data_IF_680551645870
#
_entry.id   IF_680551645870
#
_cell.length_a   1.000
_cell.length_b   1.000
_cell.length_c   1.000
_cell.angle_alpha   90.00
_cell.angle_beta   90.00
_cell.angle_gamma   90.00
#
_symmetry.space_group_name_H-M   'P 1'
#
loop_
_entity.id
_entity.type
_entity.pdbx_description
1 polymer ?
#
# COMPACT_ATOMS: atom_id res chain seq x y z
N UNK A 1 3.91 -0.58 6.50
CA UNK A 1 4.53 0.46 6.56
C UNK A 1 3.36 1.29 5.88
N UNK A 2 3.20 2.77 6.30
CA UNK A 2 2.69 3.77 5.87
C UNK A 2 3.03 5.14 5.86
N UNK A 3 2.15 5.83 5.31
CA UNK A 3 2.19 7.84 5.33
C UNK A 3 1.39 7.89 6.11
N UNK A 4 0.44 7.74 6.51
CA UNK A 4 -1.20 8.22 7.12
C UNK A 4 -0.83 8.71 8.62
N UNK A 5 -0.51 9.79 8.63
CA UNK A 5 -0.68 10.45 10.17
C UNK A 5 -1.49 11.02 10.35
N UNK A 6 -2.46 11.20 9.79
CA UNK A 6 -4.10 11.93 10.42
C UNK A 6 -4.29 11.03 10.51
N UNK A 7 -4.83 11.75 12.12
CA UNK A 7 -5.64 11.05 12.99
C UNK A 7 -6.99 9.76 12.63
N UNK A 8 -7.98 10.46 12.08
CA UNK A 8 -8.75 9.45 11.81
C UNK A 8 -7.85 8.26 10.90
N UNK A 9 -7.38 8.54 9.96
CA UNK A 9 -6.90 7.45 9.31
C UNK A 9 -5.75 6.48 9.87
N UNK A 10 -5.18 6.99 10.88
CA UNK A 10 -3.91 6.49 11.63
C UNK A 10 -4.69 5.32 12.68
N UNK A 11 -5.61 5.95 13.23
CA UNK A 11 -6.81 5.14 13.90
C UNK A 11 -7.52 3.90 12.69
N UNK A 12 -7.85 4.38 12.10
CA UNK A 12 -8.50 3.85 11.18
C UNK A 12 -8.18 2.09 10.84
N UNK A 13 -7.02 2.43 10.40
CA UNK A 13 -5.85 1.49 10.17
C UNK A 13 -5.60 0.59 11.26
N UNK A 14 -4.99 1.51 12.73
CA UNK A 14 -5.05 0.38 13.53
C UNK A 14 -6.14 0.05 14.17
N UNK A 15 -7.81 0.14 14.19
CA UNK A 15 -8.37 -0.60 14.04
C UNK A 15 -8.75 -2.03 13.18
N UNK A 16 -8.24 -1.73 12.22
CA UNK A 16 -8.31 -2.83 10.99
C UNK A 16 -7.77 -4.36 11.57
N UNK A 17 -6.13 -4.07 11.90
CA UNK A 17 -5.40 -4.26 12.28
C UNK A 17 -5.64 -5.33 13.86
N UNK A 18 -6.31 -4.70 14.88
CA UNK A 18 -6.58 -5.43 16.17
C UNK A 18 -8.30 -6.04 15.81
N UNK A 19 -9.07 -5.34 14.96
CA UNK A 19 -9.86 -6.77 14.56
C UNK A 19 -9.22 -7.84 13.37
N UNK A 20 -8.13 -7.76 12.69
CA UNK A 20 -7.91 -8.86 12.21
C UNK A 20 -6.92 -9.72 13.27
N UNK A 21 -6.31 -8.97 14.17
CA UNK A 21 -5.67 -9.66 15.23
C UNK A 21 -6.60 -10.24 16.37
N UNK A 22 -7.42 -10.12 16.42
CA UNK A 22 -8.50 -10.27 17.08
C UNK A 22 -9.52 -11.90 16.66
N UNK A 23 -9.42 -11.67 15.34
CA UNK A 23 -10.06 -13.06 14.75
C UNK A 23 -8.74 -14.13 14.32
N UNK A 24 -7.70 -13.75 14.17
CA UNK A 24 -6.44 -14.51 13.96
C UNK A 24 -5.44 -14.51 14.86
N UNK A 25 -5.70 -14.70 16.13
CA UNK A 25 -4.93 -14.75 17.70
C UNK A 25 -3.48 -15.41 17.35
N UNK A 26 -3.15 -16.15 15.85
CA UNK A 26 -1.64 -16.25 15.47
C UNK A 26 -0.94 -15.15 15.21
N UNK A 27 -2.02 -14.46 14.50
CA UNK A 27 -1.03 -13.17 13.72
C UNK A 27 -0.76 -11.99 14.84
N UNK A 28 0.79 -11.69 14.51
CA UNK A 28 0.78 -10.22 15.19
C UNK A 28 1.27 -9.41 14.10
N UNK A 29 0.15 -8.29 14.17
CA UNK A 29 0.93 -7.38 13.36
C UNK A 29 1.37 -5.59 13.83
N UNK A 30 2.84 -5.51 13.11
CA UNK A 30 2.96 -4.67 13.83
C UNK A 30 3.26 -3.14 13.02
N UNK A 31 2.47 -2.17 13.10
CA UNK A 31 2.08 -0.90 11.87
C UNK A 31 3.48 0.16 12.41
N UNK A 32 4.36 -0.10 11.76
CA UNK A 32 5.13 1.28 11.24
C UNK A 32 4.90 2.55 10.21
N UNK A 33 4.19 4.12 10.96
CA UNK A 33 4.37 4.93 9.99
C UNK A 33 5.21 5.91 10.05
N UNK A 34 5.22 6.76 9.20
CA UNK A 34 6.48 7.80 9.12
C UNK A 34 5.37 8.95 8.04
N UNK A 35 6.37 9.78 7.97
CA UNK A 35 5.72 11.19 7.69
C UNK A 35 6.07 11.14 6.07
N UNK A 36 4.96 11.41 5.27
CA UNK A 36 4.76 11.69 3.96
C UNK A 36 6.50 11.89 3.51
N UNK A 37 7.38 13.27 4.13
CA UNK A 37 8.84 13.29 3.53
C UNK A 37 9.76 12.31 4.09
N UNK A 38 9.46 11.68 4.61
CA UNK A 38 10.83 10.44 5.10
C UNK A 38 10.37 9.38 4.30
N UNK A 39 9.02 8.50 3.98
CA UNK A 39 8.61 7.71 3.95
C UNK A 39 9.32 7.45 2.58
N UNK A 40 9.93 8.35 1.69
CA UNK A 40 10.04 7.60 -0.05
C UNK A 40 11.64 6.88 0.81
N UNK A 41 12.72 7.64 1.64
CA UNK A 41 13.78 7.37 1.84
C UNK A 41 13.65 6.02 2.86
N UNK A 42 12.98 6.26 3.68
CA UNK A 42 12.31 4.48 4.35
C UNK A 42 12.69 3.65 3.72
N UNK A 43 11.36 4.10 2.28
CA UNK A 43 11.72 2.44 1.47
C UNK A 43 12.85 2.05 0.74
N UNK A 44 13.32 2.90 0.15
CA UNK A 44 14.84 3.11 -0.67
C UNK A 44 15.59 2.42 0.24
N UNK A 45 15.84 3.17 1.47
CA UNK A 45 17.12 2.31 2.45
C UNK A 45 17.13 1.00 2.95
N UNK A 46 15.64 0.42 3.23
CA UNK A 46 14.61 -0.54 3.51
C UNK A 46 14.95 -1.56 2.40
N UNK A 47 14.53 -1.22 0.84
CA UNK A 47 15.14 -1.85 0.07
C UNK A 47 16.62 -2.27 -0.52
N UNK A 48 17.24 -1.12 -0.10
CA UNK A 48 19.09 -1.40 -0.53
C UNK A 48 19.33 -2.86 0.82
N UNK A 49 19.08 -2.65 1.81
CA UNK A 49 19.38 -3.15 3.34
C UNK A 49 18.83 -4.46 3.26
N UNK A 50 17.54 -4.97 2.74
CA UNK A 50 16.99 -5.54 2.43
C UNK A 50 15.58 -5.83 3.58
N UNK A 51 15.48 -4.69 4.23
CA UNK A 51 14.56 -4.43 5.52
C UNK A 51 13.59 -3.55 4.88
N UNK A 52 12.53 -4.38 4.71
CA UNK A 52 10.98 -3.79 4.12
C UNK A 52 10.23 -4.52 4.79
N UNK A 53 9.04 -4.33 4.74
CA UNK A 53 7.78 -4.80 5.70
C UNK A 53 6.86 -5.50 4.69
N UNK A 54 6.51 -6.36 5.57
CA UNK A 54 5.61 -7.45 4.65
C UNK A 54 4.70 -6.46 3.79
N UNK A 55 4.21 -5.64 4.08
CA UNK A 55 2.98 -4.97 3.41
C UNK A 55 3.32 -3.61 3.76
N UNK A 56 3.20 -2.68 2.77
CA UNK A 56 3.85 -1.29 2.45
C UNK A 56 2.53 -0.24 1.76
N UNK A 57 1.99 0.99 1.82
CA UNK A 57 1.96 1.72 0.86
C UNK A 57 2.38 2.03 0.30
N UNK A 58 1.88 2.44 -1.31
CA UNK A 58 3.19 3.00 -2.13
C UNK A 58 2.17 4.20 -3.16
N UNK A 59 3.20 4.43 -4.17
CA UNK A 59 2.70 5.00 -5.03
C UNK A 59 3.18 4.62 -6.02
N UNK A 60 2.08 4.36 -7.12
CA UNK A 60 2.32 3.41 -8.82
C UNK A 60 3.89 3.77 -9.29
N UNK A 61 4.55 4.38 -9.46
CA UNK A 61 5.81 5.28 -10.19
C UNK A 61 6.94 3.89 -8.88
N UNK A 62 6.54 4.34 -7.36
CA UNK A 62 7.79 3.33 -6.52
C UNK A 62 6.98 1.91 -6.57
N UNK A 63 5.99 1.17 -6.61
CA UNK A 63 5.41 -0.02 -7.18
C UNK A 63 6.61 -0.50 -8.22
N UNK A 64 6.29 0.34 -9.47
CA UNK A 64 7.89 0.00 -10.65
C UNK A 64 8.99 0.07 -10.49
N UNK A 65 9.26 0.57 -9.18
CA UNK A 65 10.48 0.70 -8.95
C UNK A 65 11.45 -0.53 -8.07
N UNK A 66 9.90 -1.11 -7.54
CA UNK A 66 10.34 -2.26 -6.37
C UNK A 66 9.98 -3.54 -7.09
N UNK A 67 9.20 -3.99 -8.72
CA UNK A 67 9.22 -4.76 -9.41
C UNK A 67 10.36 -4.64 -10.21
N UNK A 68 11.22 -3.77 -10.42
CA UNK A 68 11.96 -3.61 -11.07
C UNK A 68 13.90 -4.09 -10.08
N UNK A 69 13.49 -4.02 -8.55
CA UNK A 69 14.10 -4.97 -7.98
C UNK A 69 13.77 -6.24 -7.10
N UNK A 70 12.88 -6.97 -8.12
CA UNK A 70 12.78 -8.32 -7.50
C UNK A 70 12.15 -7.95 -6.22
N UNK A 71 11.52 -7.00 -5.74
CA UNK A 71 10.99 -6.98 -4.37
C UNK A 71 9.56 -7.00 -4.20
N UNK A 72 9.05 -7.22 -5.00
CA UNK A 72 7.34 -8.08 -4.94
C UNK A 72 6.91 -8.70 -5.64
N UNK A 73 5.49 -9.93 -4.71
CA UNK A 73 5.47 -10.89 -5.47
C UNK A 73 3.45 -10.38 -6.01
N UNK A 74 3.41 -11.46 -7.11
CA UNK A 74 1.84 -11.15 -7.71
C UNK A 74 1.33 -10.92 -6.78
N UNK A 75 -0.24 -10.72 -6.69
CA UNK A 75 -1.16 -10.62 -5.97
C UNK A 75 -2.59 -10.93 -6.48
N UNK A 76 -2.31 -11.55 -7.81
CA UNK A 76 -3.52 -12.24 -8.86
C UNK A 76 -4.42 -12.98 -7.50
N UNK A 77 -3.94 -13.74 -7.13
CA UNK A 77 -4.86 -14.95 -5.98
C UNK A 77 -5.73 -13.73 -5.18
N UNK A 78 -4.98 -12.86 -4.79
CA UNK A 78 -5.42 -11.81 -3.76
C UNK A 78 -6.74 -10.96 -4.03
N UNK A 79 -6.22 -10.50 -5.42
CA UNK A 79 -6.99 -9.63 -5.88
C UNK A 79 -8.35 -10.49 -6.40
N UNK A 80 -8.50 -11.54 -7.25
CA UNK A 80 -8.84 -12.56 -7.06
C UNK A 80 -9.94 -12.70 -5.83
N UNK A 81 -9.48 -13.53 -5.09
CA UNK A 81 -10.09 -13.21 -3.58
C UNK A 81 -10.75 -12.24 -2.99
N UNK A 82 -10.50 -11.09 -3.51
CA UNK A 82 -11.00 -9.82 -2.63
C UNK A 82 -12.31 -9.56 -3.72
N UNK A 83 -12.23 -10.57 -5.13
CA UNK A 83 -13.31 -9.56 -6.35
C UNK A 83 -12.60 -8.56 -6.71
N UNK A 84 -11.93 -8.92 -8.18
CA UNK A 84 -11.41 -7.81 -9.09
C UNK A 84 -12.38 -6.78 -9.81
N UNK A 85 -13.51 -6.86 -9.89
CA UNK A 85 -14.71 -6.15 -9.98
C UNK A 85 -15.06 -5.33 -9.35
N UNK A 86 -14.47 -5.16 -8.09
CA UNK A 86 -14.64 -4.30 -6.53
C UNK A 86 -13.37 -3.30 -7.00
N UNK A 87 -12.67 -3.49 -7.61
CA UNK A 87 -12.00 -2.38 -8.02
C UNK A 87 -11.88 -1.23 -9.27
N UNK A 88 -11.86 -0.26 -9.28
CA UNK A 88 -11.76 0.59 -10.90
C UNK A 88 -10.68 -0.26 -11.84
N UNK A 89 -10.66 -0.66 -12.94
CA UNK A 89 -10.18 -1.55 -13.74
C UNK A 89 -8.96 -0.32 -14.21
N UNK A 90 -8.53 0.85 -14.20
CA UNK A 90 -8.00 2.16 -14.74
C UNK A 90 -6.89 1.68 -13.07
N UNK A 91 -7.11 2.05 -12.10
CA UNK A 91 -6.14 2.29 -10.87
C UNK A 91 -5.73 0.78 -10.66
N UNK A 92 -6.70 -0.14 -10.90
CA UNK A 92 -6.15 -1.84 -11.07
C UNK A 92 -4.88 -1.79 -11.89
N UNK A 93 -5.04 -1.29 -12.97
CA UNK A 93 -4.05 -1.87 -14.04
C UNK A 93 -2.77 -0.95 -14.01
N UNK A 94 -2.64 0.26 -13.16
CA UNK A 94 -1.58 1.21 -13.14
C UNK A 94 -0.42 0.46 -12.50
N UNK A 95 -0.22 -0.64 -11.58
CA UNK A 95 0.51 -1.55 -11.64
C UNK A 95 0.86 -3.06 -12.14
N UNK A 96 0.14 -2.90 -13.16
CA UNK A 96 0.24 -4.60 -14.19
C UNK A 96 0.97 -5.17 -14.92
N UNK A 97 1.92 -5.52 -14.87
CA UNK A 97 2.95 -6.24 -15.81
C UNK A 97 2.42 -7.67 -16.65
N UNK A 98 2.68 -7.28 -17.59
CA UNK A 98 1.80 -8.54 -18.57
C UNK A 98 0.81 -8.71 -17.73
N UNK A 99 0.51 -10.04 -17.28
CA UNK A 99 -0.83 -10.51 -16.83
C UNK A 99 -0.61 -10.38 -15.51
N UNK A 100 0.37 -9.72 -14.89
CA UNK A 100 0.43 -9.69 -13.21
C UNK A 100 0.32 -8.85 -12.21
N UNK A 101 -0.84 -8.36 -11.42
CA UNK A 101 -0.80 -7.22 -10.60
C UNK A 101 0.19 -7.45 -9.71
N UNK A 102 0.51 -6.20 -9.48
CA UNK A 102 1.84 -6.07 -8.25
C UNK A 102 1.39 -5.30 -7.36
N UNK A 103 0.38 -4.70 -7.04
CA UNK A 103 -0.54 -3.75 -5.76
C UNK A 103 -1.89 -3.73 -6.09
N UNK A 104 -2.39 -3.54 -5.05
CA UNK A 104 -3.88 -3.12 -4.60
C UNK A 104 -4.44 -1.95 -4.75
N UNK A 105 -5.39 -1.98 -5.35
CA UNK A 105 -5.38 0.40 -4.80
C UNK A 105 -6.13 0.04 -3.95
N UNK A 106 -5.62 1.53 -3.45
CA UNK A 106 -6.14 1.78 -1.93
C UNK A 106 -7.02 2.99 -1.54
N UNK A 107 -6.73 3.69 -2.70
CA UNK A 107 -7.43 5.16 -2.89
C UNK A 107 -6.89 5.98 -4.23
N UNK A 108 -8.13 7.07 -4.88
CA UNK A 108 -7.19 7.84 -5.69
C UNK A 108 -7.41 9.41 -5.31
N UNK A 109 -6.84 10.01 -5.64
CA UNK A 109 -7.02 11.56 -5.69
C UNK A 109 -6.92 12.23 -6.68
N UNK A 110 -7.13 13.38 -6.77
CA UNK A 110 -7.25 14.44 -7.86
C UNK A 110 -6.33 15.91 -7.12
N UNK A 111 -5.34 16.27 -7.99
CA UNK A 111 -4.86 17.88 -7.69
C UNK A 111 -6.26 18.66 -8.30
N UNK A 112 -6.65 19.45 -7.09
CA UNK A 112 -7.66 20.16 -7.99
C UNK A 112 -7.49 21.87 -7.38
N UNK A 113 -7.73 22.50 -8.01
CA UNK A 113 -7.46 24.19 -8.20
C UNK A 113 -9.04 24.67 -6.47
N UNK A 114 -9.09 25.25 -5.70
CA UNK A 114 -9.79 26.09 -4.75
C UNK A 114 -9.28 27.56 -5.39
N UNK A 115 -10.86 28.13 -5.15
CA UNK A 115 -11.03 30.11 -4.64
C UNK A 115 -11.54 30.02 -3.99
N UNK A 116 -10.97 30.76 -2.57
CA UNK A 116 -12.19 31.85 -1.78
C UNK A 116 -12.51 33.09 -2.43
N UNK A 117 -13.78 33.02 -1.85
CA UNK A 117 -14.75 33.75 -2.18
C UNK A 117 -14.51 34.98 -0.99
#
# INVERSE_FOLDING_TARGET
>A
WHSFTQGPRLESIQKSADAFMQKHPKTKIKIETFSWNDFYTKWTTGLANGNVPDISTALPNQVMEMVNSDALVPLNDSIKRIGQDKFNETALNEAKIGDDYYSVPLYSHAQVMWVRT
#
